data_IF_567210510657
#
_entry.id   IF_567210510657
#
_cell.length_a   1.000
_cell.length_b   1.000
_cell.length_c   1.000
_cell.angle_alpha   90.00
_cell.angle_beta   90.00
_cell.angle_gamma   90.00
#
_symmetry.space_group_name_H-M   'P 1'
#
loop_
_entity.id
_entity.type
_entity.pdbx_description
1 polymer ?
#
# COMPACT_ATOMS: atom_id res chain seq x y z
N UNK A 1 7.90 17.10 -21.19
CA UNK A 1 8.40 17.57 -22.23
C UNK A 1 9.12 18.76 -21.93
N UNK A 2 8.26 19.89 -21.85
CA UNK A 2 9.35 21.37 -20.97
C UNK A 2 9.52 21.40 -19.97
N UNK A 3 9.47 20.67 -18.64
CA UNK A 3 10.15 20.73 -17.80
C UNK A 3 11.52 19.69 -17.68
N UNK A 4 11.75 18.29 -18.19
CA UNK A 4 12.49 17.80 -18.31
C UNK A 4 13.72 18.37 -19.53
N UNK A 5 13.34 19.81 -20.37
CA UNK A 5 14.03 19.98 -21.60
C UNK A 5 15.24 21.55 -20.98
N UNK A 6 13.80 22.43 -19.93
CA UNK A 6 14.70 23.07 -19.47
C UNK A 6 15.74 22.44 -18.20
N UNK A 7 15.12 21.67 -17.45
CA UNK A 7 15.98 20.73 -16.48
C UNK A 7 17.59 20.27 -17.12
N UNK A 8 17.64 20.05 -18.32
CA UNK A 8 18.79 19.52 -18.76
C UNK A 8 19.80 20.36 -19.50
N UNK A 9 19.51 21.66 -19.45
CA UNK A 9 20.25 22.85 -19.92
C UNK A 9 20.73 23.65 -18.33
N UNK A 10 20.87 23.08 -17.07
CA UNK A 10 21.48 23.09 -16.28
C UNK A 10 22.55 21.92 -15.54
N UNK A 11 23.74 22.88 -15.74
CA UNK A 11 25.00 21.77 -15.52
C UNK A 11 24.78 21.77 -14.24
N UNK A 12 25.73 20.60 -13.56
CA UNK A 12 26.20 20.35 -11.97
C UNK A 12 24.62 19.86 -11.01
N UNK A 13 23.46 19.53 -11.67
CA UNK A 13 22.46 18.86 -11.23
C UNK A 13 22.58 17.24 -11.18
N UNK A 14 23.33 17.06 -11.17
CA UNK A 14 23.80 15.10 -11.59
C UNK A 14 23.02 14.34 -10.46
N UNK A 15 23.32 14.79 -9.13
CA UNK A 15 22.94 14.48 -8.10
C UNK A 15 21.37 14.74 -7.83
N UNK A 16 20.60 15.21 -8.49
CA UNK A 16 19.38 16.14 -8.52
C UNK A 16 18.48 14.96 -9.70
N UNK A 17 19.65 14.41 -10.55
CA UNK A 17 19.22 13.93 -12.14
C UNK A 17 19.07 12.68 -11.72
N UNK A 18 17.82 12.07 -12.77
CA UNK A 18 18.07 10.72 -13.43
C UNK A 18 18.89 10.07 -13.92
N UNK A 19 19.05 8.74 -14.39
CA UNK A 19 20.13 8.00 -15.89
C UNK A 19 19.72 8.65 -17.15
N UNK A 20 18.66 9.27 -17.42
CA UNK A 20 18.49 10.25 -18.75
C UNK A 20 18.74 11.42 -18.49
N UNK A 21 19.23 12.20 -17.67
CA UNK A 21 19.55 13.49 -17.66
C UNK A 21 18.25 14.57 -16.79
N UNK A 22 16.81 13.58 -17.06
CA UNK A 22 16.04 14.33 -16.33
C UNK A 22 15.89 14.45 -15.14
N UNK A 23 15.59 15.69 -14.00
CA UNK A 23 14.86 15.46 -13.23
C UNK A 23 14.41 14.27 -12.29
N UNK A 24 14.72 13.34 -11.09
CA UNK A 24 14.40 12.52 -10.24
C UNK A 24 13.04 12.88 -9.68
N UNK A 25 12.10 11.96 -9.98
CA UNK A 25 10.40 11.98 -9.66
C UNK A 25 10.78 12.75 -8.22
N UNK A 26 11.78 12.59 -6.95
CA UNK A 26 11.67 13.03 -6.00
C UNK A 26 12.30 14.58 -5.86
N UNK A 27 13.37 14.97 -6.96
CA UNK A 27 13.52 16.48 -6.97
C UNK A 27 12.61 17.31 -7.67
N UNK A 28 11.65 16.69 -7.87
CA UNK A 28 10.42 17.61 -8.53
C UNK A 28 9.33 17.63 -7.30
N UNK A 29 9.24 16.13 -6.79
CA UNK A 29 8.02 16.40 -5.66
C UNK A 29 8.43 17.29 -4.59
N UNK A 30 9.85 17.20 -3.86
CA UNK A 30 10.67 18.06 -2.86
C UNK A 30 11.29 19.21 -2.90
N UNK A 31 11.62 19.54 -3.91
CA UNK A 31 12.56 20.96 -4.33
C UNK A 31 11.70 21.53 -5.20
N UNK A 32 11.39 20.98 -6.75
CA UNK A 32 10.74 21.63 -7.71
C UNK A 32 9.45 22.43 -7.73
N UNK A 33 8.46 21.52 -7.10
CA UNK A 33 6.93 21.57 -7.16
C UNK A 33 7.09 22.87 -6.13
N UNK A 34 7.29 22.66 -5.07
CA UNK A 34 6.95 23.32 -3.59
C UNK A 34 7.80 24.48 -3.21
N UNK A 35 9.26 24.24 -3.77
CA UNK A 35 10.33 25.17 -3.18
C UNK A 35 10.65 26.42 -4.81
N UNK A 36 10.31 26.03 -6.45
CA UNK A 36 10.76 26.73 -7.40
C UNK A 36 9.55 27.31 -7.88
N UNK A 37 8.90 25.94 -8.43
CA UNK A 37 7.79 26.37 -9.45
C UNK A 37 6.45 27.12 -8.59
N UNK A 38 6.20 26.48 -7.52
CA UNK A 38 4.92 26.54 -6.80
C UNK A 38 3.66 26.70 -7.33
N UNK A 39 3.21 25.72 -8.06
CA UNK A 39 1.87 25.13 -8.92
C UNK A 39 0.90 26.46 -7.90
N UNK A 40 0.80 26.49 -6.33
CA UNK A 40 -0.50 27.30 -5.72
C UNK A 40 -0.23 28.69 -6.08
N UNK A 41 0.83 29.35 -6.10
CA UNK A 41 1.22 30.54 -6.35
C UNK A 41 1.13 31.14 -7.42
N UNK A 42 1.46 29.87 -8.57
CA UNK A 42 1.79 29.65 -10.45
C UNK A 42 0.90 28.89 -10.96
N UNK A 43 -0.20 28.87 -10.92
CA UNK A 43 -1.63 27.79 -11.58
C UNK A 43 -1.28 27.65 -13.10
N UNK A 44 -0.43 28.92 -14.12
CA UNK A 44 -0.33 28.54 -15.04
C UNK A 44 1.07 27.39 -16.02
N UNK A 45 1.96 27.25 -14.04
CA UNK A 45 2.76 26.65 -14.40
C UNK A 45 2.18 24.63 -14.00
N UNK A 46 0.94 24.80 -13.72
CA UNK A 46 0.52 23.73 -13.36
C UNK A 46 -0.10 23.16 -14.61
N UNK A 47 -0.65 21.92 -14.73
CA UNK A 47 -1.45 21.25 -15.23
C UNK A 47 -0.57 20.33 -16.42
N UNK A 48 -1.56 19.37 -16.72
CA UNK A 48 -0.95 17.98 -17.89
C UNK A 48 -0.93 18.48 -18.90
N UNK A 49 -1.20 19.47 -19.68
CA UNK A 49 -0.28 20.22 -20.48
C UNK A 49 -0.35 21.93 -20.43
N UNK A 50 0.66 22.63 -20.82
CA UNK A 50 1.02 23.90 -20.27
C UNK A 50 0.50 25.12 -21.86
N UNK A 51 0.01 25.72 -21.48
CA UNK A 51 0.35 27.20 -22.17
C UNK A 51 1.31 27.36 -22.91
N UNK A 52 1.35 28.04 -24.10
CA UNK A 52 3.29 28.77 -24.29
C UNK A 52 3.36 29.42 -23.42
N UNK A 53 2.95 30.79 -22.82
CA UNK A 53 3.15 30.83 -22.10
C UNK A 53 3.35 30.45 -20.03
N UNK A 54 2.29 29.70 -20.24
CA UNK A 54 2.67 28.55 -18.79
C UNK A 54 4.33 27.83 -19.05
N UNK A 55 4.67 27.55 -20.25
CA UNK A 55 5.67 27.10 -20.00
C UNK A 55 6.83 27.78 -20.42
N UNK A 56 6.84 28.80 -21.08
CA UNK A 56 7.54 30.32 -20.96
C UNK A 56 8.21 30.76 -19.07
N UNK A 57 7.13 30.65 -18.72
CA UNK A 57 6.88 31.30 -17.09
C UNK A 57 7.49 29.74 -16.22
N UNK A 58 7.44 28.83 -16.24
CA UNK A 58 7.89 27.42 -15.91
C UNK A 58 9.54 27.15 -16.20
N UNK A 59 9.69 27.99 -17.50
CA UNK A 59 11.49 27.50 -18.04
C UNK A 59 11.58 29.16 -16.91
N UNK A 60 11.30 30.00 -17.02
CA UNK A 60 11.88 31.32 -16.44
C UNK A 60 12.12 30.79 -14.50
N UNK A 61 10.95 30.39 -14.09
CA UNK A 61 11.57 30.06 -13.30
C UNK A 61 12.39 28.60 -12.62
N UNK A 62 12.84 27.87 -13.18
CA UNK A 62 13.63 27.07 -13.33
C UNK A 62 14.94 27.60 -13.46
N UNK A 63 14.91 28.45 -14.58
CA UNK A 63 16.13 28.60 -14.92
C UNK A 63 17.10 30.12 -13.82
N UNK A 64 16.10 30.78 -13.56
CA UNK A 64 16.13 31.62 -12.33
C UNK A 64 16.46 30.60 -10.88
N UNK A 65 16.61 29.61 -10.67
CA UNK A 65 16.73 28.55 -9.38
C UNK A 65 17.94 28.17 -10.16
N UNK A 66 18.81 28.27 -11.02
CA UNK A 66 19.84 27.28 -11.71
C UNK A 66 21.13 27.29 -10.31
N UNK A 67 21.38 28.54 -10.07
CA UNK A 67 22.49 28.55 -9.27
C UNK A 67 21.73 27.88 -7.74
N UNK A 68 20.87 28.00 -7.11
CA UNK A 68 20.43 27.68 -6.05
C UNK A 68 20.53 26.03 -6.04
N UNK A 69 19.87 25.24 -7.32
CA UNK A 69 19.63 23.88 -7.75
C UNK A 69 20.91 22.94 -8.09
N UNK A 70 22.42 24.10 -8.58
CA UNK A 70 23.57 23.38 -8.76
C UNK A 70 24.24 23.46 -6.99
N UNK A 71 23.85 24.48 -6.59
CA UNK A 71 24.41 24.43 -5.13
C UNK A 71 23.48 23.49 -3.94
N UNK A 72 22.71 23.00 -4.33
CA UNK A 72 21.64 22.16 -3.48
C UNK A 72 22.49 20.26 -3.97
N UNK A 73 22.47 20.62 -5.25
CA UNK A 73 22.86 19.23 -5.54
C UNK A 73 24.40 18.88 -4.56
N UNK A 74 25.27 19.99 -4.87
CA UNK A 74 26.72 19.72 -3.94
C UNK A 74 26.37 19.37 -2.77
N UNK A 75 25.60 20.06 -1.71
CA UNK A 75 24.81 20.22 -0.43
C UNK A 75 24.77 18.63 -0.83
N UNK A 76 23.87 18.16 -1.24
CA UNK A 76 23.32 16.68 -1.25
C UNK A 76 24.26 15.93 -1.46
N UNK A 77 25.41 15.92 -2.05
CA UNK A 77 26.52 15.40 -2.49
C UNK A 77 27.49 14.88 -0.88
N UNK A 78 27.48 16.33 -0.95
CA UNK A 78 28.69 16.10 0.75
C UNK A 78 27.93 15.86 1.81
N UNK A 79 26.68 15.97 1.73
CA UNK A 79 25.74 15.20 3.00
C UNK A 79 26.04 13.79 2.98
N UNK A 80 25.74 13.29 1.49
CA UNK A 80 26.09 11.93 1.48
C UNK A 80 27.35 11.04 1.96
N UNK A 81 28.35 11.92 1.92
CA UNK A 81 29.80 11.69 2.38
C UNK A 81 29.99 11.59 3.35
N UNK A 82 29.43 12.77 3.95
CA UNK A 82 29.31 12.64 5.70
C UNK A 82 28.48 11.89 5.95
N UNK A 83 27.23 11.56 5.75
CA UNK A 83 26.17 10.07 6.25
C UNK A 83 27.16 8.87 6.23
N UNK A 84 27.87 8.71 4.96
CA UNK A 84 28.41 7.28 4.80
C UNK A 84 29.55 7.42 5.95
N UNK A 85 30.32 8.46 6.35
CA UNK A 85 31.72 8.23 7.38
C UNK A 85 31.07 8.36 8.47
N UNK A 86 29.81 8.72 9.24
CA UNK A 86 28.83 8.77 10.35
C UNK A 86 28.56 7.26 10.15
N UNK A 87 28.23 6.82 9.18
CA UNK A 87 27.85 5.47 8.86
C UNK A 87 26.50 5.07 9.50
N UNK A 88 25.63 6.11 9.10
CA UNK A 88 24.41 6.84 9.01
C UNK A 88 24.02 6.09 8.10
N UNK A 89 23.02 4.38 8.39
CA UNK A 89 22.46 3.60 7.54
C UNK A 89 20.79 4.24 7.14
N UNK A 90 20.03 4.65 8.42
CA UNK A 90 18.89 5.16 8.24
C UNK A 90 18.29 6.06 7.27
N UNK A 91 16.89 5.67 6.84
CA UNK A 91 15.99 6.70 5.99
C UNK A 91 16.82 7.29 4.92
N UNK A 92 15.55 7.51 4.19
CA UNK A 92 15.95 7.69 2.73
C UNK A 92 16.57 8.99 2.70
N UNK A 93 17.90 9.29 1.42
CA UNK A 93 18.40 10.00 1.25
C UNK A 93 17.98 11.80 0.80
N UNK A 94 17.16 11.37 -0.36
CA UNK A 94 16.13 11.87 -1.19
C UNK A 94 15.02 12.59 -0.07
N UNK A 95 14.70 12.07 0.52
CA UNK A 95 13.28 11.68 1.11
C UNK A 95 13.69 13.14 2.59
N UNK A 96 14.97 12.87 2.95
CA UNK A 96 15.62 13.66 4.39
C UNK A 96 15.98 14.78 4.08
N UNK A 97 17.10 14.99 2.75
CA UNK A 97 17.97 16.13 2.77
C UNK A 97 17.60 16.74 1.43
N UNK A 98 16.40 16.50 0.54
CA UNK A 98 16.65 17.42 -0.55
C UNK A 98 16.26 18.64 -0.34
N UNK A 99 15.33 18.80 1.35
CA UNK A 99 14.47 20.37 1.17
C UNK A 99 15.69 21.23 1.98
N UNK A 100 16.40 20.40 3.01
CA UNK A 100 17.52 20.87 3.91
C UNK A 100 18.73 21.51 3.17
N UNK A 101 18.99 20.22 2.44
CA UNK A 101 20.18 21.16 1.22
C UNK A 101 19.69 22.30 0.23
N UNK A 102 18.46 22.23 0.11
CA UNK A 102 17.91 23.63 -0.83
C UNK A 102 18.27 24.69 0.16
N UNK A 103 17.57 24.42 1.67
CA UNK A 103 17.98 25.69 2.44
C UNK A 103 19.37 26.44 2.64
N UNK A 104 19.75 25.34 2.76
CA UNK A 104 21.27 25.26 3.01
C UNK A 104 21.83 26.01 1.21
N UNK A 105 21.36 25.53 0.53
CA UNK A 105 22.06 26.37 -0.81
C UNK A 105 21.68 28.02 -0.50
N UNK A 106 20.47 28.04 -0.25
CA UNK A 106 19.71 29.37 -0.32
C UNK A 106 19.98 30.24 0.55
N UNK A 107 20.81 29.64 2.17
CA UNK A 107 21.11 30.88 2.78
C UNK A 107 22.68 31.15 2.82
N UNK A 108 23.49 29.85 2.04
CA UNK A 108 25.15 29.25 2.33
C UNK A 108 25.48 29.36 1.05
N UNK A 109 25.03 29.44 0.19
CA UNK A 109 25.21 28.99 -1.80
C UNK A 109 25.55 27.63 -1.57
N UNK A 110 26.99 27.10 -2.54
CA UNK A 110 27.62 26.22 -2.97
C UNK A 110 28.66 26.30 -1.62
N UNK A 111 28.07 24.92 -1.03
CA UNK A 111 29.35 24.28 -0.30
C UNK A 111 31.03 23.93 -0.89
N UNK A 112 31.92 24.77 0.56
CA UNK A 112 33.21 24.24 0.13
C UNK A 112 33.40 22.35 0.97
N UNK A 113 33.97 21.41 0.49
CA UNK A 113 33.88 20.42 0.94
C UNK A 113 34.42 20.15 1.94
N UNK A 114 35.54 20.62 2.44
CA UNK A 114 36.34 20.68 3.45
C UNK A 114 36.05 21.54 4.35
N UNK A 115 35.92 23.07 4.70
CA UNK A 115 35.01 24.09 5.40
C UNK A 115 33.31 23.65 5.88
N UNK A 116 32.93 23.03 5.42
CA UNK A 116 31.74 22.76 5.51
C UNK A 116 31.08 21.63 5.82
N UNK A 117 32.45 20.54 5.96
CA UNK A 117 32.00 19.37 6.41
C UNK A 117 31.38 19.70 8.04
N UNK A 118 31.72 20.29 8.96
CA UNK A 118 31.03 20.66 10.31
C UNK A 118 29.96 20.63 10.21
N UNK A 119 29.45 21.80 9.42
CA UNK A 119 27.97 22.20 8.92
C UNK A 119 26.97 20.75 8.71
N UNK A 120 27.41 20.09 7.67
CA UNK A 120 26.80 19.37 6.92
C UNK A 120 26.97 18.07 8.08
N UNK A 121 27.71 17.82 9.13
CA UNK A 121 27.48 17.23 10.07
C UNK A 121 26.51 17.11 11.12
N UNK A 122 26.50 18.71 11.35
CA UNK A 122 25.60 19.00 12.74
C UNK A 122 24.43 18.98 12.14
N UNK A 123 24.27 19.05 10.65
CA UNK A 123 22.93 19.24 9.98
C UNK A 123 22.20 17.66 9.83
N UNK A 124 23.37 16.45 9.54
CA UNK A 124 22.69 15.25 9.86
C UNK A 124 22.70 14.89 11.31
N UNK A 125 23.13 15.14 12.31
CA UNK A 125 23.08 15.21 13.45
C UNK A 125 21.53 15.80 13.64
N UNK A 126 21.10 16.58 13.91
CA UNK A 126 19.64 17.57 13.74
C UNK A 126 18.51 16.41 13.34
N UNK A 127 18.65 16.08 11.77
CA UNK A 127 17.84 15.33 11.33
C UNK A 127 17.94 14.03 11.79
N UNK A 128 18.68 13.58 12.35
CA UNK A 128 18.83 12.18 13.01
C UNK A 128 18.67 12.13 14.22
N UNK A 129 18.72 13.02 15.05
CA UNK A 129 18.62 13.28 16.40
C UNK A 129 17.10 13.34 16.52
N UNK A 130 15.87 13.73 15.48
CA UNK A 130 14.78 13.65 15.59
C UNK A 130 13.97 12.65 15.52
N UNK A 131 14.98 11.35 15.52
CA UNK A 131 14.42 10.12 15.58
C UNK A 131 14.46 9.34 17.20
N UNK A 132 15.04 9.95 17.53
CA UNK A 132 14.90 9.92 19.33
C UNK A 132 15.51 8.18 19.81
N UNK A 133 16.15 8.25 18.59
CA UNK A 133 16.78 6.47 18.54
C UNK A 133 15.92 5.18 18.17
N UNK A 134 14.99 5.73 17.33
CA UNK A 134 13.84 5.19 16.91
C UNK A 134 14.31 4.84 15.61
N UNK A 135 15.43 4.13 15.35
CA UNK A 135 16.46 3.67 14.07
C UNK A 135 16.35 2.03 13.92
N UNK A 136 16.46 1.77 12.32
CA UNK A 136 16.57 0.39 12.20
C UNK A 136 18.09 -0.13 13.05
N UNK A 137 19.06 0.37 12.84
CA UNK A 137 19.91 0.66 13.82
C UNK A 137 19.50 -0.28 15.32
N UNK A 138 19.09 0.67 15.84
CA UNK A 138 18.72 0.24 17.14
C UNK A 138 17.80 -1.06 17.69
N UNK A 139 16.97 -1.10 16.98
CA UNK A 139 16.27 -2.18 16.27
C UNK A 139 16.77 -3.34 16.15
N UNK A 140 17.90 -3.59 15.40
CA UNK A 140 18.69 -4.80 15.18
C UNK A 140 19.63 -4.77 16.60
N UNK A 141 20.11 -3.90 17.52
CA UNK A 141 20.70 -4.10 18.31
C UNK A 141 20.08 -4.67 19.44
N UNK A 142 18.84 -4.08 19.75
CA UNK A 142 18.04 -4.94 20.72
C UNK A 142 17.64 -5.91 20.49
N UNK A 143 17.61 -6.63 18.88
CA UNK A 143 17.01 -7.79 19.15
C UNK A 143 17.93 -9.15 18.46
N UNK A 144 19.56 -8.37 18.45
CA UNK A 144 20.49 -9.39 18.39
C UNK A 144 21.42 -9.36 19.46
N UNK A 145 21.23 -8.23 20.88
CA UNK A 145 21.19 -8.58 22.24
C UNK A 145 20.92 -9.83 22.78
N UNK A 146 22.04 -10.43 23.39
CA UNK A 146 21.91 -11.88 23.46
C UNK A 146 20.85 -12.37 24.50
N UNK A 147 20.90 -11.07 26.00
CA UNK A 147 19.91 -11.46 27.17
C UNK A 147 18.51 -10.64 26.72
N UNK A 148 18.28 -10.12 25.77
CA UNK A 148 17.42 -9.69 25.32
C UNK A 148 16.32 -10.79 24.51
N UNK A 149 17.22 -11.24 23.26
CA UNK A 149 16.55 -12.57 22.40
C UNK A 149 16.16 -13.40 23.11
N UNK A 150 16.46 -13.96 24.19
CA UNK A 150 15.81 -15.17 25.47
C UNK A 150 14.42 -14.80 25.55
N UNK A 151 13.71 -13.48 26.17
CA UNK A 151 13.19 -13.25 26.58
C UNK A 151 11.99 -12.66 25.84
N UNK A 152 12.45 -12.26 24.63
CA UNK A 152 11.20 -11.73 24.27
C UNK A 152 11.01 -13.16 22.99
N UNK A 153 12.05 -14.30 22.78
CA UNK A 153 11.31 -15.37 22.44
C UNK A 153 10.45 -16.07 23.47
N UNK A 154 10.67 -16.28 24.26
CA UNK A 154 9.60 -16.78 25.70
C UNK A 154 8.49 -15.91 25.54
N UNK A 155 8.44 -14.37 25.16
CA UNK A 155 7.04 -13.62 24.91
C UNK A 155 6.34 -14.18 24.43
N UNK A 156 6.66 -14.57 23.22
CA UNK A 156 6.36 -14.86 21.91
C UNK A 156 5.27 -16.03 21.97
N UNK A 157 5.94 -17.14 22.74
CA UNK A 157 5.63 -18.92 23.08
C UNK A 157 4.44 -18.77 24.02
N UNK A 158 4.70 -17.72 25.30
CA UNK A 158 3.73 -17.23 25.89
C UNK A 158 2.50 -16.65 25.12
N UNK A 159 2.90 -15.84 24.85
CA UNK A 159 1.66 -15.02 23.60
C UNK A 159 1.03 -15.32 22.95
N UNK A 160 1.64 -16.45 22.01
CA UNK A 160 1.06 -17.43 21.19
C UNK A 160 0.00 -18.43 21.59
N UNK A 161 1.01 -19.18 22.51
CA UNK A 161 0.12 -20.28 23.93
C UNK A 161 -1.37 -19.67 24.13
N UNK A 162 -1.56 -18.25 24.33
CA UNK A 162 -2.95 -17.65 25.06
C UNK A 162 -3.82 -17.26 24.15
N UNK A 163 -3.82 -18.15 22.40
CA UNK A 163 -4.46 -17.33 21.51
C UNK A 163 -6.17 -18.55 21.83
N UNK A 164 -7.14 -17.91 21.73
CA UNK A 164 -8.17 -19.20 21.61
C UNK A 164 -8.19 -20.24 20.72
N UNK A 165 -8.35 -21.18 21.73
CA UNK A 165 -7.91 -22.96 21.08
C UNK A 165 -9.06 -22.90 20.48
N UNK A 166 -10.48 -22.17 20.05
CA UNK A 166 -11.16 -22.88 19.05
C UNK A 166 -11.74 -21.47 18.50
N UNK A 167 -12.73 -21.81 16.89
CA UNK A 167 -12.92 -20.56 16.44
C UNK A 167 -14.16 -19.76 17.40
N UNK A 168 -14.91 -19.60 17.54
CA UNK A 168 -16.13 -18.70 18.11
C UNK A 168 -16.97 -19.37 17.47
N UNK A 169 -18.37 -19.91 18.07
CA UNK A 169 -19.06 -20.45 17.91
C UNK A 169 -20.20 -19.63 18.12
N UNK A 170 -20.66 -19.87 16.74
CA UNK A 170 -21.78 -18.86 16.13
C UNK A 170 -21.87 -17.90 15.91
N UNK A 171 -20.50 -16.72 15.43
CA UNK A 171 -20.74 -15.58 15.21
C UNK A 171 -20.40 -15.34 13.76
N UNK A 172 -21.32 -15.27 12.59
CA UNK A 172 -21.44 -14.88 11.46
C UNK A 172 -21.71 -13.72 11.18
N UNK A 173 -20.67 -12.86 11.07
CA UNK A 173 -21.05 -11.31 11.09
C UNK A 173 -20.88 -10.61 9.55
N UNK A 174 -21.01 -11.19 8.32
CA UNK A 174 -21.39 -11.39 7.18
C UNK A 174 -22.43 -10.20 6.91
N UNK A 175 -23.30 -10.70 6.98
CA UNK A 175 -24.74 -9.54 6.56
C UNK A 175 -24.32 -8.11 7.27
N UNK A 176 -23.98 -8.02 8.51
CA UNK A 176 -23.78 -7.00 9.24
C UNK A 176 -22.60 -5.71 8.24
N UNK A 177 -21.41 -6.56 8.54
CA UNK A 177 -20.36 -5.95 7.35
C UNK A 177 -20.64 -5.28 6.01
N UNK A 178 -21.59 -6.45 5.12
CA UNK A 178 -22.05 -5.89 4.33
C UNK A 178 -23.00 -4.49 4.00
N UNK A 179 -23.72 -4.54 5.18
CA UNK A 179 -25.27 -3.32 5.57
C UNK A 179 -24.25 -2.16 6.19
N UNK A 180 -23.02 -2.36 6.71
CA UNK A 180 -22.21 -0.97 7.20
C UNK A 180 -21.09 -0.78 5.73
N UNK A 181 -20.74 -1.81 4.97
CA UNK A 181 -19.90 -1.46 3.67
C UNK A 181 -21.16 -0.61 2.79
N UNK A 182 -22.25 -0.80 2.65
CA UNK A 182 -22.98 -0.22 1.77
C UNK A 182 -24.05 1.05 2.34
N UNK A 183 -23.73 1.30 3.97
CA UNK A 183 -24.17 2.53 4.33
C UNK A 183 -23.18 3.45 4.49
N UNK A 184 -21.82 3.18 4.07
CA UNK A 184 -20.78 3.94 4.01
C UNK A 184 -20.55 4.06 2.40
N UNK A 185 -20.85 3.72 1.53
CA UNK A 185 -20.91 3.78 0.19
C UNK A 185 -22.47 4.86 -0.32
N UNK A 186 -22.85 4.76 0.11
CA UNK A 186 -24.32 5.24 0.07
C UNK A 186 -24.25 6.62 0.72
N UNK A 187 -23.08 7.34 1.49
CA UNK A 187 -23.24 8.42 2.36
C UNK A 187 -24.50 8.37 3.36
N UNK A 188 -24.73 7.25 4.02
CA UNK A 188 -25.72 6.85 5.57
C UNK A 188 -25.16 6.99 6.42
N UNK A 189 -24.26 8.54 6.58
CA UNK A 189 -23.31 8.15 7.89
C UNK A 189 -23.98 7.48 9.13
N UNK A 190 -24.69 8.14 9.77
CA UNK A 190 -26.05 7.73 10.88
C UNK A 190 -26.26 6.13 10.67
N UNK A 191 -26.10 5.79 9.44
CA UNK A 191 -26.49 3.77 9.75
C UNK A 191 -25.32 3.36 9.80
N UNK A 192 -24.39 3.88 9.18
CA UNK A 192 -22.53 3.25 8.95
C UNK A 192 -22.14 3.63 10.52
N UNK A 193 -22.30 4.37 11.23
CA UNK A 193 -21.65 4.48 12.55
C UNK A 193 -22.78 3.59 13.79
N UNK A 194 -23.54 3.34 13.45
CA UNK A 194 -24.45 2.30 14.05
C UNK A 194 -23.52 1.09 13.84
N UNK A 195 -24.04 0.78 12.63
CA UNK A 195 -23.62 -0.72 12.48
C UNK A 195 -22.15 -0.81 12.89
N UNK A 196 -21.09 0.14 12.98
CA UNK A 196 -19.91 0.51 13.05
C UNK A 196 -19.82 -0.13 14.99
N UNK A 197 -20.23 0.54 15.70
CA UNK A 197 -20.47 0.46 16.92
C UNK A 197 -20.98 -0.65 17.31
N UNK A 198 -22.07 -1.59 16.46
CA UNK A 198 -22.16 -2.70 16.96
C UNK A 198 -21.57 -3.91 16.72
N UNK A 199 -20.84 -3.92 15.43
CA UNK A 199 -20.08 -4.83 15.26
C UNK A 199 -18.42 -5.12 15.92
N UNK A 200 -18.56 -3.61 16.65
CA UNK A 200 -16.95 -3.11 17.92
C UNK A 200 -17.71 -3.95 19.21
N UNK A 201 -19.10 -4.04 19.25
CA UNK A 201 -19.18 -4.30 21.00
C UNK A 201 -19.25 -5.66 20.79
N UNK A 202 -20.11 -6.21 19.56
CA UNK A 202 -20.00 -7.64 19.20
C UNK A 202 -18.74 -8.43 19.16
N UNK A 203 -17.24 -7.35 19.03
CA UNK A 203 -16.12 -7.93 18.34
C UNK A 203 -16.27 -9.06 17.21
N UNK A 204 -16.62 -8.43 15.99
CA UNK A 204 -16.83 -9.04 14.88
C UNK A 204 -15.31 -9.13 14.68
N UNK A 205 -14.40 -8.14 14.68
CA UNK A 205 -13.21 -8.00 14.18
C UNK A 205 -12.69 -9.11 14.90
N UNK A 206 -12.39 -9.14 16.10
CA UNK A 206 -11.60 -10.36 16.73
C UNK A 206 -12.45 -11.50 16.62
N UNK A 207 -13.45 -11.95 16.08
CA UNK A 207 -14.72 -12.96 15.92
C UNK A 207 -13.37 -13.44 14.47
N UNK A 208 -13.47 -12.45 13.20
CA UNK A 208 -13.09 -12.89 11.99
C UNK A 208 -11.84 -13.52 11.93
N UNK A 209 -10.50 -12.54 12.89
CA UNK A 209 -9.36 -12.66 12.96
C UNK A 209 -9.37 -14.10 13.86
N UNK A 210 -9.93 -14.65 14.47
CA UNK A 210 -10.00 -15.78 15.13
C UNK A 210 -10.07 -17.19 14.38
N UNK A 211 -11.24 -17.05 13.34
CA UNK A 211 -11.84 -17.81 12.21
C UNK A 211 -10.65 -18.06 11.50
N UNK A 212 -9.55 -17.56 11.06
CA UNK A 212 -8.45 -17.44 10.17
C UNK A 212 -7.80 -17.94 10.63
N UNK A 213 -7.38 -18.25 12.08
CA UNK A 213 -6.35 -19.30 12.34
C UNK A 213 -6.54 -20.81 12.66
N UNK A 214 -7.91 -20.30 12.38
CA UNK A 214 -8.78 -22.34 12.42
C UNK A 214 -9.04 -22.74 11.03
N UNK A 215 -9.21 -21.66 9.92
CA UNK A 215 -9.73 -22.10 8.66
C UNK A 215 -8.74 -22.31 7.88
N UNK A 216 -8.82 -23.54 7.42
CA UNK A 216 -8.19 -24.07 6.66
C UNK A 216 -8.55 -24.34 4.07
N UNK A 217 -9.83 -23.90 4.44
CA UNK A 217 -10.62 -23.53 3.09
C UNK A 217 -10.98 -22.68 2.73
N UNK A 218 -11.56 -22.13 1.77
CA UNK A 218 -12.56 -21.16 1.52
C UNK A 218 -11.83 -19.44 1.58
N UNK A 219 -12.51 -18.76 2.46
CA UNK A 219 -11.97 -17.52 2.94
C UNK A 219 -10.92 -17.64 3.90
N UNK A 220 -9.60 -18.36 4.06
CA UNK A 220 -8.50 -18.88 4.63
C UNK A 220 -7.36 -17.67 4.57
N UNK A 221 -6.56 -17.52 5.45
CA UNK A 221 -5.72 -16.82 5.49
C UNK A 221 -4.77 -16.91 3.99
N UNK A 222 -4.62 -18.04 3.68
CA UNK A 222 -3.79 -18.46 3.06
C UNK A 222 -4.66 -18.27 1.50
N UNK A 223 -6.11 -18.36 1.19
CA UNK A 223 -6.38 -17.86 -0.10
C UNK A 223 -6.83 -16.62 -0.16
N UNK A 224 -6.96 -15.41 1.30
CA UNK A 224 -6.85 -14.10 1.29
C UNK A 224 -5.21 -13.39 0.63
N UNK A 225 -4.17 -14.79 0.89
CA UNK A 225 -3.22 -13.96 0.51
C UNK A 225 -2.19 -13.47 1.77
N UNK A 226 -2.54 -13.71 2.63
CA UNK A 226 -2.14 -12.99 3.87
C UNK A 226 -0.76 -14.49 4.84
N UNK A 227 -0.72 -15.39 3.99
CA UNK A 227 0.38 -16.00 4.36
C UNK A 227 0.50 -17.02 3.29
N UNK A 228 1.81 -17.89 3.52
CA UNK A 228 2.02 -18.99 2.40
C UNK A 228 1.39 -20.35 3.59
N UNK A 229 1.78 -19.91 4.35
CA UNK A 229 1.40 -21.41 5.14
C UNK A 229 -0.55 -22.11 5.56
N UNK A 230 -0.95 -23.14 5.25
CA UNK A 230 -2.26 -23.38 5.25
C UNK A 230 -2.91 -22.66 6.69
N UNK A 231 -2.03 -22.74 7.58
CA UNK A 231 -2.28 -21.94 8.76
C UNK A 231 -1.54 -20.68 8.90
N UNK A 232 -1.83 -19.64 9.84
CA UNK A 232 -0.96 -18.77 10.73
C UNK A 232 0.28 -19.74 11.50
N UNK A 233 1.14 -19.26 11.33
CA UNK A 233 2.34 -19.49 11.70
C UNK A 233 2.85 -18.48 13.32
N UNK A 234 3.56 -18.97 14.13
CA UNK A 234 4.08 -17.83 15.22
C UNK A 234 4.93 -17.51 14.48
N UNK A 235 5.02 -16.16 14.69
CA UNK A 235 6.02 -15.23 14.70
C UNK A 235 7.35 -15.14 14.73
N UNK A 236 8.56 -15.04 14.08
CA UNK A 236 9.67 -15.18 14.50
C UNK A 236 10.54 -13.98 14.77
N UNK A 237 11.19 -13.48 15.48
CA UNK A 237 11.61 -12.32 15.85
C UNK A 237 12.53 -11.63 14.48
N UNK A 238 13.52 -12.95 13.89
CA UNK A 238 14.02 -12.08 12.64
C UNK A 238 15.33 -11.08 12.89
N UNK A 239 16.16 -11.07 11.84
CA UNK A 239 17.28 -10.66 12.35
C UNK A 239 17.67 -9.43 11.16
N UNK A 240 16.92 -9.37 10.17
CA UNK A 240 17.15 -7.91 8.98
C UNK A 240 15.82 -8.61 8.19
N UNK A 241 15.52 -7.05 7.56
CA UNK A 241 14.63 -6.72 6.86
C UNK A 241 15.03 -6.17 5.46
N UNK A 242 14.23 -6.54 4.19
CA UNK A 242 14.41 -5.53 2.99
C UNK A 242 13.05 -5.60 2.53
N UNK A 243 12.97 -4.17 1.92
CA UNK A 243 11.28 -3.70 1.42
C UNK A 243 10.90 -4.27 0.34
N UNK A 244 11.83 -5.16 -0.61
CA UNK A 244 12.06 -6.06 -1.63
C UNK A 244 11.66 -7.40 -1.74
N UNK A 245 11.73 -7.59 -0.03
CA UNK A 245 11.85 -8.99 0.03
C UNK A 245 10.73 -9.37 1.43
N UNK A 246 10.10 -8.70 1.60
CA UNK A 246 9.21 -8.99 3.07
C UNK A 246 7.73 -9.53 2.67
N UNK A 247 7.92 -10.45 3.65
CA UNK A 247 6.96 -11.57 3.82
C UNK A 247 5.63 -11.43 3.39
N UNK A 248 4.75 -12.13 3.40
CA UNK A 248 3.26 -11.77 3.51
C UNK A 248 2.46 -11.41 5.18
N UNK A 249 2.06 -10.55 4.92
CA UNK A 249 1.33 -10.03 6.30
C UNK A 249 1.28 -11.11 7.65
N UNK A 250 1.24 -11.91 7.62
CA UNK A 250 1.31 -13.05 8.67
C UNK A 250 2.22 -13.26 8.60
N UNK A 251 3.28 -13.44 7.86
CA UNK A 251 4.31 -14.48 8.24
C UNK A 251 5.57 -13.45 7.95
N UNK A 252 5.69 -11.92 8.19
CA UNK A 252 6.46 -11.22 8.39
C UNK A 252 6.87 -11.28 10.35
N UNK A 253 8.14 -11.19 10.29
CA UNK A 253 8.47 -11.11 11.45
C UNK A 253 8.73 -9.92 11.98
N UNK A 254 8.84 -10.08 13.44
CA UNK A 254 8.70 -8.74 14.65
C UNK A 254 9.48 -7.42 14.18
N UNK A 255 10.88 -8.02 13.31
CA UNK A 255 11.57 -7.40 12.98
C UNK A 255 11.73 -6.69 12.09
N UNK A 256 10.59 -7.50 10.37
CA UNK A 256 10.14 -6.80 9.53
C UNK A 256 9.03 -5.58 9.63
N UNK A 257 7.90 -6.05 10.66
CA UNK A 257 7.20 -5.29 10.98
C UNK A 257 7.50 -3.93 11.59
N UNK A 258 8.05 -4.47 12.19
CA UNK A 258 8.89 -3.01 13.41
C UNK A 258 9.73 -1.82 12.41
N UNK A 259 10.59 -2.68 11.39
CA UNK A 259 11.22 -1.95 10.56
C UNK A 259 10.41 -1.40 9.51
N UNK A 260 9.13 -1.64 9.02
CA UNK A 260 8.05 -1.30 8.19
C UNK A 260 7.75 0.22 8.77
N UNK A 261 7.44 -0.11 10.26
CA UNK A 261 6.96 1.03 11.03
C UNK A 261 8.14 2.15 10.51
N UNK A 262 9.58 2.08 10.95
CA UNK A 262 10.46 3.16 11.38
C UNK A 262 10.81 3.31 9.79
N UNK A 263 11.11 3.01 8.77
CA UNK A 263 10.91 3.50 7.53
C UNK A 263 9.62 3.61 6.96
N UNK A 264 8.73 4.08 7.35
CA UNK A 264 7.02 4.49 6.95
C UNK A 264 7.38 6.01 7.51
N UNK A 265 7.39 6.10 8.96
CA UNK A 265 7.20 7.00 9.62
C UNK A 265 8.55 8.39 9.77
N UNK A 266 7.78 9.48 9.63
CA UNK A 266 8.60 10.84 9.19
C UNK A 266 8.96 11.11 10.62
N UNK A 267 7.65 11.48 11.66
CA UNK A 267 8.38 11.71 12.88
C UNK A 267 8.66 10.91 13.64
N UNK A 268 9.56 9.96 13.76
CA UNK A 268 9.66 8.86 14.43
C UNK A 268 10.26 9.08 15.82
N UNK A 269 10.03 10.51 16.28
CA UNK A 269 10.21 10.74 17.87
C UNK A 269 8.89 10.52 18.66
N UNK A 270 7.56 10.58 17.87
CA UNK A 270 6.39 10.42 18.59
C UNK A 270 6.04 8.72 18.32
N UNK A 271 7.08 7.83 18.04
CA UNK A 271 6.64 6.51 17.81
C UNK A 271 7.43 6.21 19.42
N UNK A 272 6.53 4.82 20.62
CA UNK A 272 6.93 4.49 21.36
C UNK A 272 8.81 4.35 20.72
N UNK A 273 9.29 3.97 22.17
CA UNK A 273 10.69 3.66 22.28
C UNK A 273 11.27 2.16 21.61
N UNK A 274 11.91 2.16 21.38
CA UNK A 274 12.00 0.37 20.70
C UNK A 274 11.98 -0.68 21.42
N UNK A 275 12.30 -0.93 22.78
CA UNK A 275 11.54 -1.84 23.32
C UNK A 275 10.13 -2.08 23.41
N UNK A 276 9.41 -0.76 23.69
CA UNK A 276 7.81 -1.21 23.69
C UNK A 276 7.21 -1.05 22.04
N UNK A 277 7.75 -1.35 21.09
CA UNK A 277 7.46 -1.29 19.56
C UNK A 277 7.71 -2.46 19.70
N UNK A 278 8.87 -3.33 19.92
CA UNK A 278 9.13 -4.50 19.71
C UNK A 278 8.19 -5.35 20.33
N UNK A 279 7.90 -5.32 22.03
CA UNK A 279 6.97 -6.05 22.89
C UNK A 279 5.60 -6.06 22.49
N UNK A 280 5.02 -4.91 21.78
CA UNK A 280 3.70 -4.20 21.65
C UNK A 280 3.32 -5.11 20.24
N UNK A 281 4.60 -4.98 19.24
CA UNK A 281 4.43 -5.91 18.09
C UNK A 281 4.64 -7.43 18.08
N UNK A 282 4.78 -7.98 19.08
CA UNK A 282 4.68 -9.42 19.91
C UNK A 282 3.04 -9.80 20.09
N UNK A 283 2.58 -9.00 20.76
CA UNK A 283 1.23 -9.06 21.36
C UNK A 283 0.42 -9.02 20.27
N UNK A 284 1.03 -7.58 19.23
CA UNK A 284 0.13 -8.07 17.58
C UNK A 284 0.08 -8.53 16.62
N UNK A 285 0.97 -9.57 16.75
CA UNK A 285 1.58 -10.38 15.77
C UNK A 285 0.61 -12.02 16.31
N UNK A 286 0.36 -11.99 17.80
CA UNK A 286 -0.45 -12.87 18.33
C UNK A 286 -1.85 -12.47 18.55
N UNK A 287 -2.17 -11.65 17.71
CA UNK A 287 -3.79 -11.27 18.10
C UNK A 287 -4.17 -11.28 16.90
N UNK A 288 -6.06 -11.33 17.02
CA UNK A 288 -6.95 -11.24 15.82
C UNK A 288 -6.27 -10.60 14.73
N UNK A 289 -6.31 -10.65 13.33
CA UNK A 289 -5.81 -9.66 12.27
C UNK A 289 -4.30 -9.32 12.67
N UNK A 290 -3.58 -9.86 13.64
CA UNK A 290 -2.21 -9.37 13.55
C UNK A 290 -2.34 -7.77 14.17
N UNK A 291 -3.71 -7.68 14.99
CA UNK A 291 -3.88 -6.02 15.32
C UNK A 291 -4.42 -5.84 16.57
N UNK A 292 -4.47 -4.69 17.42
CA UNK A 292 -4.96 -4.90 18.57
C UNK A 292 -5.95 -4.36 19.12
N UNK A 293 -6.60 -2.91 18.52
CA UNK A 293 -7.63 -2.39 18.04
C UNK A 293 -8.89 -3.11 17.45
N UNK A 294 -10.05 -3.07 18.01
CA UNK A 294 -10.99 -3.81 17.29
C UNK A 294 -11.23 -2.76 16.52
N UNK A 295 -11.52 -1.14 16.47
CA UNK A 295 -11.94 -1.02 15.20
C UNK A 295 -11.16 -1.12 14.18
N UNK A 296 -10.22 -1.59 14.24
CA UNK A 296 -8.73 -1.88 13.08
C UNK A 296 -9.62 -3.18 12.69
N UNK A 297 -9.65 -4.09 13.54
CA UNK A 297 -9.72 -4.93 12.96
C UNK A 297 -11.36 -5.54 12.55
N UNK A 298 -12.34 -4.56 12.85
CA UNK A 298 -14.14 -4.48 12.01
C UNK A 298 -13.32 -4.47 11.10
N UNK A 299 -12.77 -3.22 10.70
CA UNK A 299 -12.18 -2.75 9.20
C UNK A 299 -11.50 -3.78 8.90
N UNK A 300 -10.96 -4.21 8.81
CA UNK A 300 -10.12 -5.52 8.28
C UNK A 300 -11.47 -6.46 7.96
N UNK A 301 -12.25 -6.77 8.59
CA UNK A 301 -13.37 -7.76 8.54
C UNK A 301 -14.44 -7.35 7.56
N UNK A 302 -14.60 -6.22 7.20
CA UNK A 302 -15.59 -5.53 6.65
C UNK A 302 -14.11 -5.51 4.76
N UNK A 303 -13.29 -5.22 4.94
CA UNK A 303 -12.19 -5.07 4.20
C UNK A 303 -12.15 -6.69 3.51
N UNK A 304 -12.51 -7.52 3.86
CA UNK A 304 -12.69 -8.60 3.27
C UNK A 304 -13.74 -9.44 2.71
N UNK A 305 -15.05 -8.57 3.22
CA UNK A 305 -16.13 -8.59 2.86
C UNK A 305 -16.51 -8.07 1.28
N UNK A 306 -15.54 -6.60 1.85
CA UNK A 306 -15.28 -5.67 -0.16
C UNK A 306 -14.43 -6.54 -0.97
N UNK A 307 -13.46 -7.01 -0.44
CA UNK A 307 -12.64 -7.74 -1.28
C UNK A 307 -12.97 -8.97 -1.97
N UNK A 308 -13.80 -9.81 -1.28
CA UNK A 308 -14.15 -10.90 -2.30
C UNK A 308 -15.67 -10.89 -3.28
N UNK A 309 -16.27 -9.76 -3.07
CA UNK A 309 -17.16 -8.92 -4.10
C UNK A 309 -16.42 -8.15 -5.22
N UNK A 310 -15.23 -8.32 -5.37
CA UNK A 310 -14.13 -7.76 -6.15
C UNK A 310 -14.50 -8.39 -7.85
N UNK A 311 -14.72 -7.94 -8.25
CA UNK A 311 -14.83 -8.57 -9.57
C UNK A 311 -14.67 -7.85 -10.51
N UNK A 312 -12.87 -7.10 -11.19
CA UNK A 312 -12.79 -6.37 -12.28
C UNK A 312 -12.52 -7.21 -13.74
N UNK A 313 -12.45 -8.62 -13.53
CA UNK A 313 -12.26 -8.81 -15.14
C UNK A 313 -13.40 -9.77 -15.16
N UNK A 314 -14.42 -9.81 -14.34
CA UNK A 314 -15.51 -9.88 -14.62
C UNK A 314 -16.76 -9.20 -15.71
N UNK A 315 -16.48 -10.01 -16.97
CA UNK A 315 -17.97 -9.25 -18.01
C UNK A 315 -19.30 -8.77 -17.49
N UNK A 316 -19.89 -7.68 -17.17
CA UNK A 316 -20.93 -7.16 -17.75
C UNK A 316 -22.08 -7.86 -18.99
N UNK A 317 -22.93 -9.23 -18.12
CA UNK A 317 -23.25 -9.73 -19.25
C UNK A 317 -24.76 -8.76 -19.27
N UNK A 318 -24.88 -7.97 -18.91
CA UNK A 318 -26.28 -7.37 -19.08
C UNK A 318 -26.14 -6.58 -20.60
N UNK A 319 -26.98 -7.88 -21.07
CA UNK A 319 -27.80 -7.76 -22.23
C UNK A 319 -29.52 -6.96 -22.09
N UNK A 320 -29.19 -6.26 -22.74
CA UNK A 320 -30.79 -5.83 -22.50
C UNK A 320 -31.91 -6.72 -22.42
N UNK A 321 -32.50 -6.32 -21.58
CA UNK A 321 -34.12 -7.59 -21.56
C UNK A 321 -34.48 -7.47 -22.62
N UNK A 322 -34.32 -8.96 -23.16
CA UNK A 322 -36.05 -8.50 -24.26
C UNK A 322 -36.96 -8.64 -23.21
N UNK A 323 -37.97 -7.58 -23.61
CA UNK A 323 -39.62 -7.64 -23.62
C UNK A 323 -40.35 -9.07 -23.24
N UNK A 324 -41.16 -9.39 -22.66
CA UNK A 324 -41.74 -10.69 -22.17
C UNK A 324 -42.76 -10.99 -23.88
N UNK A 325 -42.72 -11.84 -24.18
CA UNK A 325 -43.54 -11.49 -25.30
C UNK A 325 -44.64 -13.45 -24.04
N UNK A 326 -45.60 -12.45 -24.61
CA UNK A 326 -47.10 -13.16 -23.64
C UNK A 326 -47.13 -13.92 -25.12
N UNK A 327 -46.79 -15.77 -24.32
CA UNK A 327 -47.75 -17.14 -24.75
C UNK A 327 -47.18 -18.01 -24.31
N UNK A 328 -48.02 -19.40 -23.32
CA UNK A 328 -48.58 -19.96 -23.60
C UNK A 328 -48.94 -21.02 -22.72
N UNK A 329 -50.23 -20.98 -21.82
CA UNK A 329 -50.98 -21.96 -21.08
C UNK A 329 -49.93 -23.24 -21.13
N UNK A 330 -49.48 -23.81 -20.35
CA UNK A 330 -49.49 -25.91 -20.11
C UNK A 330 -49.89 -26.38 -19.18
N UNK A 331 -50.38 -26.79 -18.17
CA UNK A 331 -51.21 -27.35 -17.22
C UNK A 331 -49.66 -28.51 -16.92
N UNK A 332 -49.05 -28.83 -16.09
CA UNK A 332 -48.71 -29.89 -15.01
C UNK A 332 -48.67 -29.88 -13.40
N UNK A 333 -49.42 -30.53 -13.38
CA UNK A 333 -49.53 -30.81 -11.52
C UNK A 333 -48.01 -31.56 -11.21
N UNK A 334 -47.37 -31.15 -9.88
CA UNK A 334 -46.14 -31.89 -9.35
C UNK A 334 -46.31 -33.24 -8.41
N UNK A 335 -45.85 -33.99 -8.68
CA UNK A 335 -46.19 -35.44 -8.15
C UNK A 335 -44.28 -35.45 -7.03
N UNK A 336 -44.33 -35.87 -5.59
CA UNK A 336 -42.97 -35.68 -4.67
C UNK A 336 -42.66 -36.95 -5.12
N UNK A 337 -41.53 -37.56 -4.71
CA UNK A 337 -40.76 -38.07 -4.03
C UNK A 337 -39.31 -38.30 -5.00
N UNK A 338 -38.23 -38.23 -4.38
CA UNK A 338 -37.20 -39.12 -4.05
C UNK A 338 -35.97 -38.26 -3.52
N UNK A 339 -35.49 -38.87 -2.41
CA UNK A 339 -34.17 -38.72 -1.55
C UNK A 339 -32.74 -38.39 -2.36
N UNK A 340 -32.17 -37.51 -1.04
CA UNK A 340 -30.85 -37.35 -0.81
C UNK A 340 -29.65 -37.84 -2.02
N UNK A 341 -28.83 -36.84 -2.07
CA UNK A 341 -27.22 -36.83 -1.93
C UNK A 341 -26.45 -35.43 -2.30
N UNK A 342 -26.16 -34.93 -1.17
CA UNK A 342 -24.88 -34.54 -0.58
C UNK A 342 -23.83 -34.68 -2.00
N UNK A 343 -23.06 -33.28 -2.38
CA UNK A 343 -22.14 -33.26 -2.53
C UNK A 343 -21.96 -31.65 -3.36
N UNK A 344 -22.91 -30.51 -3.34
CA UNK A 344 -22.09 -29.28 -3.98
C UNK A 344 -22.88 -28.27 -3.29
N UNK A 345 -22.15 -27.78 -2.05
CA UNK A 345 -22.38 -27.00 -1.05
C UNK A 345 -20.95 -25.89 -1.39
N UNK A 346 -19.92 -26.42 -2.12
CA UNK A 346 -18.61 -25.62 -1.67
C UNK A 346 -18.57 -24.70 -2.89
N UNK A 347 -19.33 -24.69 -4.02
CA UNK A 347 -19.53 -23.82 -5.47
C UNK A 347 -20.72 -22.89 -5.56
N UNK A 348 -21.42 -22.89 -4.55
CA UNK A 348 -22.76 -22.05 -4.63
C UNK A 348 -22.29 -21.31 -3.75
N UNK A 349 -21.56 -21.14 -2.51
CA UNK A 349 -21.25 -19.63 -2.03
C UNK A 349 -20.12 -18.55 -2.49
N UNK A 350 -19.87 -19.00 -3.29
CA UNK A 350 -18.61 -18.11 -3.98
C UNK A 350 -19.57 -17.63 -5.47
N UNK A 351 -20.80 -18.22 -6.26
CA UNK A 351 -21.43 -17.49 -7.13
C UNK A 351 -22.64 -16.71 -6.79
N UNK A 352 -23.00 -16.85 -5.34
CA UNK A 352 -24.06 -15.95 -4.93
C UNK A 352 -23.73 -14.35 -4.31
N UNK A 353 -22.20 -14.32 -3.71
CA UNK A 353 -21.86 -12.38 -3.75
C UNK A 353 -22.12 -11.72 -4.85
N UNK A 354 -22.21 -12.27 -6.53
CA UNK A 354 -22.14 -11.49 -7.57
C UNK A 354 -22.76 -10.40 -8.52
N UNK A 355 -23.96 -10.64 -7.41
CA UNK A 355 -24.81 -9.29 -7.15
C UNK A 355 -24.67 -8.33 -6.08
N UNK A 356 -23.53 -7.67 -6.65
CA UNK A 356 -22.61 -6.85 -5.46
C UNK A 356 -23.60 -5.97 -4.57
N UNK A 357 -23.21 -5.32 -3.19
CA UNK A 357 -23.89 -4.10 -2.72
C UNK A 357 -23.24 -2.53 -3.05
N UNK A 358 -23.82 -1.90 -3.32
CA UNK A 358 -23.29 -0.49 -3.23
C UNK A 358 -22.05 -0.07 -3.56
N UNK A 359 -21.41 -0.53 -2.40
CA UNK A 359 -19.71 -0.56 -2.43
C UNK A 359 -19.29 -0.93 -3.86
N UNK A 360 -19.52 -2.50 -3.86
CA UNK A 360 -18.77 -3.45 -5.04
C UNK A 360 -19.03 -2.37 -5.88
N UNK A 361 -20.55 -2.12 -6.42
CA UNK A 361 -20.83 -1.62 -7.14
C UNK A 361 -19.76 0.15 -7.77
N UNK A 362 -19.32 0.61 -6.89
CA UNK A 362 -18.59 2.09 -7.05
C UNK A 362 -17.30 1.30 -7.79
N UNK A 363 -16.30 0.33 -6.64
CA UNK A 363 -15.39 0.04 -6.89
C UNK A 363 -14.57 -0.37 -7.93
N UNK A 364 -16.22 -1.77 -8.24
CA UNK A 364 -15.50 -2.76 -9.53
C UNK A 364 -15.79 -1.84 -10.56
N UNK A 365 -17.16 -0.47 -10.46
CA UNK A 365 -17.53 0.08 -12.02
C UNK A 365 -15.95 1.05 -11.76
N UNK A 366 -15.33 1.79 -11.40
CA UNK A 366 -14.02 2.15 -11.26
C UNK A 366 -12.90 1.52 -12.07
N UNK A 367 -12.74 0.02 -11.62
CA UNK A 367 -11.79 -0.95 -11.81
C UNK A 367 -11.77 -1.47 -13.05
N UNK A 368 -13.18 -1.45 -13.28
CA UNK A 368 -13.45 -2.14 -14.74
C UNK A 368 -13.72 -1.00 -16.18
N UNK A 369 -13.44 0.39 -15.51
CA UNK A 369 -13.51 1.61 -16.85
C UNK A 369 -11.76 1.43 -17.07
N UNK A 370 -10.94 0.64 -16.27
CA UNK A 370 -9.06 1.49 -16.46
C UNK A 370 -8.97 -0.35 -18.21
N UNK A 371 -8.15 0.99 -18.78
CA UNK A 371 -7.79 0.59 -19.92
C UNK A 371 -7.02 -1.10 -19.69
N UNK A 372 -5.92 -1.02 -18.45
CA UNK A 372 -5.63 -2.51 -18.88
C UNK A 372 -6.12 -3.56 -18.43
N UNK A 373 -7.53 -3.08 -17.45
CA UNK A 373 -8.40 -4.49 -17.10
C UNK A 373 -9.46 -5.18 -18.54
N UNK A 374 -9.41 -3.83 -19.53
CA UNK A 374 -9.86 -4.49 -20.70
C UNK A 374 -8.87 -4.80 -21.67
N UNK A 375 -8.31 -4.60 -21.76
CA UNK A 375 -6.87 -5.55 -22.20
C UNK A 375 -6.60 -6.87 -21.29
N UNK A 376 -6.41 -6.91 -19.92
CA UNK A 376 -6.49 -8.22 -19.34
C UNK A 376 -7.57 -9.27 -19.67
N UNK A 377 -8.76 -8.62 -19.87
CA UNK A 377 -10.00 -9.64 -20.17
C UNK A 377 -9.70 -9.91 -21.40
N UNK A 378 -9.50 -9.50 -22.46
CA UNK A 378 -9.02 -10.16 -23.93
C UNK A 378 -7.76 -11.07 -23.65
N UNK A 379 -7.00 -10.96 -22.87
CA UNK A 379 -5.92 -11.63 -22.73
C UNK A 379 -6.53 -13.04 -22.10
N UNK A 380 -7.76 -12.97 -21.18
CA UNK A 380 -8.06 -14.05 -20.91
C UNK A 380 -8.99 -14.98 -21.83
N UNK A 381 -9.32 -14.30 -22.79
CA UNK A 381 -10.00 -15.06 -23.50
C UNK A 381 -9.07 -15.60 -24.66
N UNK A 382 -8.16 -15.23 -25.01
CA UNK A 382 -7.03 -15.89 -25.28
C UNK A 382 -5.81 -16.39 -25.38
N UNK A 383 -5.86 -18.01 -24.73
CA UNK A 383 -4.92 -18.67 -24.44
C UNK A 383 -3.68 -18.43 -25.07
N UNK A 384 -3.12 -17.29 -25.56
CA UNK A 384 -1.99 -17.55 -26.48
C UNK A 384 -0.61 -16.52 -25.55
N UNK A 385 -0.39 -16.56 -24.16
CA UNK A 385 0.80 -16.12 -24.00
C UNK A 385 1.94 -16.96 -23.31
N UNK A 386 2.94 -17.00 -23.29
CA UNK A 386 4.45 -17.48 -22.80
C UNK A 386 4.33 -17.08 -21.07
N UNK A 387 4.11 -17.90 -20.08
CA UNK A 387 4.12 -17.38 -18.40
C UNK A 387 4.84 -16.54 -18.42
N UNK A 388 6.07 -15.89 -18.71
CA UNK A 388 7.38 -14.57 -18.25
C UNK A 388 6.59 -13.10 -18.69
N UNK A 389 5.64 -12.95 -19.68
CA UNK A 389 5.14 -11.32 -19.72
C UNK A 389 4.47 -10.74 -18.61
N UNK A 390 4.59 -9.48 -18.67
CA UNK A 390 4.08 -8.61 -17.32
C UNK A 390 2.58 -8.84 -17.63
N UNK A 391 2.00 -8.68 -18.68
CA UNK A 391 0.67 -8.28 -18.50
C UNK A 391 -0.09 -9.77 -18.25
N UNK A 392 0.63 -10.92 -18.72
CA UNK A 392 0.08 -12.47 -18.12
C UNK A 392 -0.32 -12.14 -16.52
N UNK A 393 0.75 -11.89 -15.48
CA UNK A 393 0.58 -11.85 -14.27
C UNK A 393 0.30 -10.90 -14.00
N UNK A 394 -0.30 -9.54 -14.57
CA UNK A 394 -1.33 -8.38 -13.84
C UNK A 394 -2.89 -9.22 -13.97
N UNK A 395 -3.40 -9.77 -15.50
CA UNK A 395 -4.16 -10.41 -15.42
C UNK A 395 -4.56 -11.83 -14.16
N UNK A 396 -3.18 -12.87 -14.13
CA UNK A 396 -3.63 -13.66 -12.87
C UNK A 396 -3.61 -13.13 -11.62
N UNK A 397 -3.17 -11.79 -11.56
CA UNK A 397 -3.78 -10.91 -9.96
C UNK A 397 -4.39 -10.78 -10.16
N UNK A 398 -5.65 -10.04 -11.34
CA UNK A 398 -6.81 -9.48 -11.88
C UNK A 398 -8.57 -10.78 -11.53
N UNK A 399 -7.58 -12.61 -11.13
CA UNK A 399 -8.58 -13.11 -11.00
C UNK A 399 -8.56 -13.42 -9.77
N UNK A 400 -7.54 -12.76 -8.65
CA UNK A 400 -7.62 -13.05 -7.25
C UNK A 400 -7.62 -11.80 -6.66
N UNK A 401 -8.50 -10.40 -7.39
CA UNK A 401 -7.95 -9.07 -6.81
C UNK A 401 -7.63 -8.91 -5.26
N UNK A 402 -8.48 -9.84 -4.56
CA UNK A 402 -8.37 -9.56 -2.99
C UNK A 402 -7.56 -9.96 -2.13
N UNK A 403 -6.52 -10.35 -3.13
CA UNK A 403 -5.13 -10.42 -2.74
C UNK A 403 -4.07 -9.36 -2.56
N UNK A 404 -4.28 -8.75 -3.51
CA UNK A 404 -3.40 -7.54 -3.50
C UNK A 404 -3.63 -6.22 -2.74
N UNK A 405 -5.19 -6.11 -2.83
CA UNK A 405 -6.53 -5.30 -2.13
C UNK A 405 -5.61 -5.89 -0.35
N UNK A 406 -6.07 -6.68 0.04
CA UNK A 406 -6.02 -7.23 1.44
C UNK A 406 -4.37 -7.11 1.70
N UNK A 407 -3.40 -7.55 1.18
CA UNK A 407 -1.90 -7.06 1.62
C UNK A 407 -1.77 -5.72 1.89
N UNK A 408 -2.11 -4.84 0.98
CA UNK A 408 -2.39 -3.16 0.99
C UNK A 408 -2.95 -2.52 2.41
N UNK A 409 -4.39 -3.16 2.38
CA UNK A 409 -5.59 -2.96 3.77
C UNK A 409 -4.50 -3.00 5.24
N UNK A 410 -3.96 -4.91 5.00
CA UNK A 410 -3.57 -5.11 6.47
C UNK A 410 -1.76 -4.17 6.51
N UNK A 411 -1.44 -3.66 5.64
CA UNK A 411 -0.20 -2.60 5.96
C UNK A 411 -0.53 -1.03 6.65
N UNK A 412 -1.72 -0.70 5.63
CA UNK A 412 -1.91 0.39 6.45
C UNK A 412 -3.05 0.64 7.67
N UNK A 413 -3.42 -1.07 8.04
CA UNK A 413 -3.87 -1.14 9.32
C UNK A 413 -3.26 -1.46 10.21
N UNK A 414 -2.24 -1.92 10.26
CA UNK A 414 -1.24 -2.29 11.03
C UNK A 414 -0.13 -1.00 11.32
N UNK A 415 -0.08 0.34 10.06
CA UNK A 415 0.65 1.18 10.38
C UNK A 415 0.06 2.60 11.50
N UNK A 416 -1.16 2.08 11.61
CA UNK A 416 -2.30 2.79 11.98
C UNK A 416 -2.66 2.27 14.12
N UNK A 417 -2.15 1.37 13.88
CA UNK A 417 -2.75 0.29 14.95
C UNK A 417 -1.10 0.84 16.16
N UNK A 418 -0.21 0.76 15.24
CA UNK A 418 1.32 1.05 16.24
C UNK A 418 1.49 2.61 16.39
N UNK A 419 0.49 3.19 15.80
CA UNK A 419 0.44 4.85 15.98
C UNK A 419 -0.61 4.89 17.08
N UNK A 420 -0.87 3.79 17.41
CA UNK A 420 -2.52 3.90 18.38
C UNK A 420 -3.89 4.91 17.89
N UNK A 421 -3.73 5.23 16.46
CA UNK A 421 -4.76 5.70 15.09
C UNK A 421 -5.98 4.81 15.12
N UNK A 422 -6.71 4.37 16.16
CA UNK A 422 -7.69 3.82 16.08
C UNK A 422 -8.78 4.54 15.34
N UNK A 423 -10.25 4.07 14.83
CA UNK A 423 -11.39 4.81 14.17
C UNK A 423 -12.21 5.01 15.86
N UNK A 424 -12.22 5.93 15.98
CA UNK A 424 -12.50 6.89 17.58
C UNK A 424 -13.69 6.24 17.61
N UNK A 425 -13.90 5.64 19.01
CA UNK A 425 -14.81 4.89 19.44
C UNK A 425 -16.14 5.62 20.15
N UNK A 426 -15.98 7.41 20.50
CA UNK A 426 -16.48 8.34 20.69
C UNK A 426 -17.70 8.69 20.00
N UNK A 427 -16.67 9.10 18.25
CA UNK A 427 -17.41 9.24 17.18
C UNK A 427 -16.78 8.45 16.40
N UNK A 428 -16.93 7.58 15.52
CA UNK A 428 -16.65 6.77 14.64
C UNK A 428 -16.97 7.21 13.32
N UNK A 429 -15.98 7.74 12.94
CA UNK A 429 -15.76 8.43 11.27
C UNK A 429 -15.65 7.62 10.47
N UNK A 430 -17.03 7.03 10.03
CA UNK A 430 -17.61 6.33 9.09
C UNK A 430 -16.93 6.67 8.21
N UNK A 431 -16.57 8.07 7.40
CA UNK A 431 -15.57 8.77 6.51
C UNK A 431 -14.33 8.01 6.47
N UNK A 432 -13.98 8.10 7.08
CA UNK A 432 -12.27 7.73 7.35
C UNK A 432 -11.91 5.96 7.24
N UNK A 433 -13.12 5.57 7.55
CA UNK A 433 -13.39 3.92 7.22
C UNK A 433 -13.60 3.63 5.70
N UNK A 434 -14.55 4.45 5.41
CA UNK A 434 -14.65 4.24 3.76
C UNK A 434 -13.37 4.78 2.90
N UNK A 435 -12.89 6.02 3.17
CA UNK A 435 -11.73 6.51 2.20
C UNK A 435 -10.47 5.69 2.55
N UNK A 436 -10.82 5.02 3.65
CA UNK A 436 -9.25 3.98 3.91
C UNK A 436 -9.80 2.53 3.20
N UNK A 437 -10.99 2.12 3.03
CA UNK A 437 -10.88 1.07 2.06
C UNK A 437 -11.16 1.47 0.59
N UNK A 438 -11.62 2.78 0.28
CA UNK A 438 -11.73 2.85 -1.02
C UNK A 438 -10.08 3.07 -1.37
N UNK A 439 -9.66 4.08 -0.94
CA UNK A 439 -7.89 4.34 -0.79
C UNK A 439 -7.38 3.07 -1.25
N UNK A 440 -7.34 2.10 -0.40
CA UNK A 440 -6.82 1.32 -0.78
C UNK A 440 -7.01 0.43 -2.45
N UNK A 441 -8.43 0.50 -2.69
CA UNK A 441 -8.59 0.01 -4.24
C UNK A 441 -7.83 1.10 -4.82
N UNK A 442 -7.86 2.21 -4.91
CA UNK A 442 -7.52 3.00 -5.72
C UNK A 442 -5.77 2.94 -5.81
N UNK A 443 -5.13 2.19 -4.85
CA UNK A 443 -4.00 2.72 -4.82
C UNK A 443 -3.28 1.15 -5.38
N UNK A 444 -4.03 0.07 -5.17
CA UNK A 444 -4.18 -1.18 -6.12
C UNK A 444 -4.18 -1.09 -7.65
N UNK A 445 -4.74 0.12 -7.94
CA UNK A 445 -5.65 0.70 -9.67
C UNK A 445 -4.31 1.25 -10.07
N UNK A 446 -3.72 1.95 -9.74
CA UNK A 446 -2.56 3.26 -9.89
C UNK A 446 -1.27 2.42 -9.84
N UNK A 447 -1.27 1.05 -8.95
CA UNK A 447 0.18 0.20 -9.06
C UNK A 447 -0.29 -0.42 -10.55
N UNK A 448 -1.19 -1.02 -10.48
CA UNK A 448 -1.29 -2.04 -11.87
C UNK A 448 -1.02 -0.77 -13.06
N UNK A 449 -1.65 0.03 -13.08
CA UNK A 449 -1.59 1.24 -14.11
C UNK A 449 0.00 1.18 -14.47
N UNK A 450 1.07 1.79 -13.48
CA UNK A 450 2.27 2.21 -13.02
C UNK A 450 3.03 0.99 -13.94
N UNK A 451 2.80 -0.27 -13.34
CA UNK A 451 3.61 -1.63 -13.91
C UNK A 451 2.56 -2.00 -15.24
N UNK A 452 1.40 -2.01 -15.84
CA UNK A 452 1.72 -1.85 -16.76
C UNK A 452 2.26 -0.84 -18.05
N UNK A 453 2.44 0.16 -17.36
CA UNK A 453 2.87 1.26 -18.52
C UNK A 453 4.52 0.98 -18.70
N UNK A 454 4.93 0.15 -17.45
CA UNK A 454 6.70 0.48 -17.35
C UNK A 454 6.59 -1.24 -18.35
N UNK A 455 5.93 -2.44 -18.25
CA UNK A 455 5.72 -3.27 -18.99
C UNK A 455 5.63 -2.15 -20.58
N UNK A 456 4.72 -1.79 -20.99
CA UNK A 456 4.37 -1.21 -22.45
C UNK A 456 5.60 -0.59 -22.70
N UNK A 457 6.52 0.21 -21.97
CA UNK A 457 7.35 0.91 -22.48
C UNK A 457 8.59 -0.27 -22.48
N UNK A 458 9.16 -0.85 -21.78
CA UNK A 458 10.19 -2.03 -21.90
C UNK A 458 10.32 -2.45 -23.34
N UNK A 459 8.85 -2.97 -24.04
CA UNK A 459 7.91 -3.53 -25.00
C UNK A 459 8.10 -2.73 -26.13
N UNK A 460 8.48 -1.37 -26.49
CA UNK A 460 8.27 -0.59 -27.42
C UNK A 460 9.57 -1.05 -28.10
N UNK A 461 9.68 -1.07 -29.74
CA UNK A 461 10.88 -0.95 -30.34
C UNK A 461 11.98 0.11 -30.33
N UNK A 462 11.77 0.94 -29.96
CA UNK A 462 12.62 2.11 -29.34
C UNK A 462 13.57 1.86 -28.49
N UNK A 463 13.12 1.19 -27.59
CA UNK A 463 14.21 0.42 -26.99
C UNK A 463 15.04 -1.02 -27.36
N UNK A 464 14.58 -1.24 -28.51
CA UNK A 464 15.32 -2.96 -28.74
C UNK A 464 16.46 -1.85 -29.56
N UNK A 465 15.80 -0.81 -30.61
CA UNK A 465 17.37 -0.22 -31.59
C UNK A 465 18.01 0.09 -30.67
N UNK A 466 17.81 0.87 -29.18
CA UNK A 466 19.12 1.23 -28.64
C UNK A 466 20.18 0.38 -27.70
N UNK A 467 19.49 -1.02 -27.91
CA UNK A 467 20.03 -2.30 -27.46
C UNK A 467 20.97 -2.33 -28.63
N UNK A 468 20.81 -2.43 -29.94
CA UNK A 468 21.63 -3.28 -31.11
C UNK A 468 22.59 -1.91 -31.45
N UNK A 469 22.33 -0.87 -31.07
CA UNK A 469 23.32 0.66 -31.47
C UNK A 469 24.10 0.32 -30.25
N UNK A 470 23.68 -0.02 -29.07
CA UNK A 470 24.53 0.54 -28.32
C UNK A 470 26.07 -1.16 -27.72
N UNK A 471 25.77 -1.61 -29.16
CA UNK A 471 26.83 -2.78 -29.24
C UNK A 471 27.57 -2.93 -30.36
N UNK A 472 27.42 -1.87 -31.43
CA UNK A 472 27.80 -1.73 -32.25
C UNK A 472 28.61 -0.04 -31.97
N UNK A 473 29.46 0.11 -31.19
CA UNK A 473 30.29 1.06 -30.69
C UNK A 473 31.43 1.32 -29.55
#
# INVERSE_FOLDING_TARGET
MVLDEVWRGIDGVEALSGAQGGPLRRTVKLILDPLVIRPVQYPACAGPMLTADGATLLAARVHAAGDVLRATAAWFSLLKQVRRALRITDGNPQDLYFQRCFELATVSGAPDPVRDRPTATATLHDIHHLAAGRTTQALKDHLTDRSTTGELAALIDTAWLRRPQSAPAGADHTTALAALLDACATARADDAARELRALITERAGAHSGITLWHNTSGDSAQELGLTVHRLPVAPALGTGASTATLALPFDRTVYERVFTVLQASTERSDLPTIPELVTEEIARSCAPWALLDESLRVTAAAGVELALGLAPAAGTVSSPASEPAISGRSDRVPDPKRSAHQSLSSQTSISTRQGGTAAHRVINGRWRREAYVLQARRLAVHETSEPADPLSMIAAELRHPWRSYLRRLWVRLHGRDVRNASLSQASPDVTELWDLLDGVARSVILDHRTRVRKALTATSPAAVDDSLESRAG
#
